data_IF_207272465295
#
_entry.id   IF_207272465295
#
_cell.length_a   1.000
_cell.length_b   1.000
_cell.length_c   1.000
_cell.angle_alpha   90.00
_cell.angle_beta   90.00
_cell.angle_gamma   90.00
#
_symmetry.space_group_name_H-M   'P 1'
#
loop_
_entity.id
_entity.type
_entity.pdbx_description
1 polymer ?
#
# COMPACT_ATOMS: atom_id res chain seq x y z
N UNK A 1 7.99 -7.73 6.31
CA UNK A 1 6.25 -8.12 6.33
C UNK A 1 5.70 -9.17 5.04
N UNK A 2 4.41 -9.47 5.44
CA UNK A 2 4.15 -11.06 5.02
C UNK A 2 2.96 -10.42 4.46
N UNK A 3 3.14 -10.22 2.79
CA UNK A 3 1.88 -9.31 1.86
C UNK A 3 2.41 -8.15 1.19
N UNK A 4 1.44 -7.85 0.80
CA UNK A 4 1.42 -6.86 -0.73
C UNK A 4 1.26 -7.35 -1.83
N UNK A 5 1.89 -6.78 -2.53
CA UNK A 5 1.69 -7.08 -4.50
C UNK A 5 2.14 -8.44 -4.93
N UNK A 6 2.93 -9.24 -4.00
CA UNK A 6 3.85 -10.44 -4.58
C UNK A 6 2.61 -12.10 -3.87
N UNK A 7 2.04 -11.37 -3.18
CA UNK A 7 0.87 -12.54 -2.55
C UNK A 7 0.27 -13.44 -3.51
N UNK A 8 -0.62 -12.46 -4.59
CA UNK A 8 -1.32 -12.78 -5.61
C UNK A 8 -0.20 -13.85 -6.39
N UNK A 9 1.07 -13.74 -6.88
CA UNK A 9 1.81 -14.29 -7.34
C UNK A 9 2.65 -15.79 -6.89
N UNK A 10 2.42 -15.59 -5.33
CA UNK A 10 2.76 -16.58 -4.37
C UNK A 10 1.96 -17.75 -4.62
N UNK A 11 0.46 -17.04 -4.44
CA UNK A 11 -0.45 -18.08 -4.28
C UNK A 11 -1.12 -18.82 -5.90
N UNK A 12 -0.38 -18.19 -6.41
CA UNK A 12 -0.60 -18.65 -8.14
C UNK A 12 0.26 -19.78 -8.68
N UNK A 13 1.46 -19.54 -7.93
CA UNK A 13 2.47 -20.71 -7.92
C UNK A 13 2.26 -22.27 -6.85
N UNK A 14 0.96 -22.05 -6.43
CA UNK A 14 0.58 -23.03 -5.45
C UNK A 14 1.15 -22.93 -3.62
N UNK A 15 1.81 -21.88 -3.62
CA UNK A 15 2.28 -21.25 -2.26
C UNK A 15 1.11 -20.98 -1.44
N UNK A 16 0.87 -22.30 -0.32
CA UNK A 16 -0.36 -22.21 0.73
C UNK A 16 0.23 -20.71 2.07
N UNK A 17 -0.99 -20.19 2.07
CA UNK A 17 -0.69 -18.78 2.28
C UNK A 17 -1.91 -18.80 4.35
N UNK A 18 -1.57 -19.92 4.59
CA UNK A 18 -2.43 -20.45 6.07
C UNK A 18 -1.99 -19.41 7.45
N UNK A 19 -2.32 -19.37 8.15
CA UNK A 19 -2.45 -18.45 9.26
C UNK A 19 -1.00 -19.09 10.20
N UNK A 20 -1.25 -20.29 10.46
CA UNK A 20 -0.48 -21.40 10.48
C UNK A 20 0.78 -21.02 10.22
N UNK A 21 1.27 -21.34 8.70
CA UNK A 21 2.45 -21.46 7.92
C UNK A 21 3.22 -20.17 8.36
N UNK A 22 2.37 -18.84 8.05
CA UNK A 22 2.93 -17.48 8.44
C UNK A 22 3.52 -17.16 9.71
N UNK A 23 2.52 -17.63 11.00
CA UNK A 23 2.75 -17.98 12.31
C UNK A 23 4.01 -18.53 12.60
N UNK A 24 4.61 -19.46 11.49
CA UNK A 24 5.63 -20.21 11.53
C UNK A 24 6.93 -19.62 11.17
N UNK A 25 6.82 -19.41 9.80
CA UNK A 25 7.75 -18.58 9.69
C UNK A 25 8.50 -17.42 9.85
N UNK A 26 7.37 -16.08 10.84
CA UNK A 26 7.80 -15.28 11.10
C UNK A 26 8.37 -15.79 12.71
N UNK A 27 7.90 -17.09 13.50
CA UNK A 27 8.88 -17.77 13.94
C UNK A 27 10.32 -17.70 14.16
N UNK A 28 10.50 -18.35 13.16
CA UNK A 28 11.36 -19.37 12.58
C UNK A 28 12.94 -18.06 12.07
N UNK A 29 11.94 -16.68 11.69
CA UNK A 29 12.82 -15.32 10.99
C UNK A 29 13.43 -15.14 12.60
N UNK A 30 12.37 -14.91 13.75
CA UNK A 30 12.51 -14.29 15.35
C UNK A 30 13.57 -15.11 15.80
N UNK A 31 13.44 -16.57 15.76
CA UNK A 31 14.46 -17.30 16.40
C UNK A 31 15.76 -17.42 15.52
N UNK A 32 15.99 -17.68 14.24
CA UNK A 32 17.20 -17.19 13.50
C UNK A 32 17.82 -16.04 13.19
N UNK A 33 17.57 -14.77 13.63
CA UNK A 33 17.77 -13.13 13.29
C UNK A 33 18.01 -12.73 14.90
N UNK A 34 17.03 -13.06 15.95
CA UNK A 34 17.30 -12.53 17.24
C UNK A 34 17.32 -13.46 17.98
N UNK A 35 17.62 -14.44 17.91
CA UNK A 35 18.08 -15.61 19.10
C UNK A 35 16.88 -16.17 19.51
N UNK A 36 15.62 -15.71 19.69
CA UNK A 36 14.05 -15.92 20.22
C UNK A 36 14.02 -17.19 20.18
N UNK A 37 14.65 -18.16 20.61
CA UNK A 37 14.04 -20.34 20.65
C UNK A 37 12.82 -20.19 21.36
N UNK A 38 12.46 -19.43 22.07
CA UNK A 38 10.99 -20.14 23.15
C UNK A 38 9.86 -19.20 22.33
N UNK A 39 8.59 -20.06 21.92
CA UNK A 39 7.83 -19.58 21.83
C UNK A 39 6.81 -18.17 22.03
N UNK A 40 6.51 -17.58 21.27
CA UNK A 40 5.84 -16.56 22.24
C UNK A 40 4.56 -16.80 22.66
N UNK A 41 4.05 -16.03 24.25
CA UNK A 41 2.84 -16.13 24.63
C UNK A 41 1.78 -16.02 23.73
N UNK A 42 2.07 -15.00 22.81
CA UNK A 42 0.47 -14.57 22.35
C UNK A 42 1.55 -13.91 20.65
N UNK A 43 0.44 -14.43 19.68
CA UNK A 43 0.72 -13.84 18.13
C UNK A 43 -0.79 -13.72 17.56
N UNK A 44 -0.53 -12.14 16.88
CA UNK A 44 -1.36 -12.16 15.89
C UNK A 44 -0.70 -11.99 13.78
N UNK A 45 -2.09 -12.53 13.22
CA UNK A 45 -1.22 -12.72 12.09
C UNK A 45 -1.97 -11.97 11.45
N UNK A 46 -2.20 -11.37 10.21
CA UNK A 46 -2.45 -10.91 9.05
C UNK A 46 -2.05 -10.66 8.18
N UNK A 47 -3.16 -11.48 6.64
CA UNK A 47 -2.35 -11.56 5.58
C UNK A 47 -2.90 -9.83 4.81
N UNK A 48 -2.60 -9.11 4.82
CA UNK A 48 -2.74 -8.01 3.64
C UNK A 48 -2.65 -7.91 2.54
N UNK A 49 -3.04 -8.62 1.86
CA UNK A 49 -3.59 -8.42 0.21
C UNK A 49 -3.75 -7.06 -0.16
N UNK A 50 -2.65 -6.62 -1.61
CA UNK A 50 -2.99 -5.30 -2.29
C UNK A 50 -2.69 -4.31 -1.29
N UNK A 51 -2.21 -4.36 -0.09
CA UNK A 51 -1.96 -3.36 0.82
C UNK A 51 -0.92 -2.35 0.66
N UNK A 52 -0.16 -2.32 -0.49
CA UNK A 52 1.20 -1.20 -0.65
C UNK A 52 0.99 -1.08 -1.91
N UNK A 53 0.42 -0.40 -2.82
CA UNK A 53 0.76 0.36 -4.18
C UNK A 53 2.02 0.14 -4.46
N UNK A 54 2.44 -0.01 -5.48
CA UNK A 54 4.17 -0.86 -6.21
C UNK A 54 4.02 0.37 -7.48
N UNK A 55 4.67 1.21 -6.99
CA UNK A 55 5.00 2.51 -8.22
C UNK A 55 5.93 2.08 -9.34
N UNK A 56 5.18 1.21 -10.33
CA UNK A 56 6.41 0.48 -11.38
C UNK A 56 6.96 1.80 -12.06
N UNK A 57 7.68 1.29 -13.35
CA UNK A 57 8.18 1.83 -14.41
C UNK A 57 7.13 2.57 -15.03
N UNK A 58 6.90 3.99 -15.33
CA UNK A 58 5.67 4.90 -16.04
C UNK A 58 5.03 5.32 -14.78
N UNK A 59 4.96 4.53 -13.59
CA UNK A 59 3.84 5.17 -12.77
C UNK A 59 3.11 7.01 -13.04
N UNK A 60 4.28 7.43 -13.00
CA UNK A 60 4.40 9.24 -13.44
C UNK A 60 3.25 9.35 -14.61
N UNK A 61 3.66 8.77 -15.77
CA UNK A 61 2.79 8.72 -16.85
C UNK A 61 1.44 8.73 -16.63
N UNK A 62 0.75 7.68 -15.85
CA UNK A 62 -0.20 6.83 -15.29
C UNK A 62 -0.74 8.50 -14.63
N UNK A 63 -0.26 8.84 -14.09
CA UNK A 63 -0.63 9.87 -13.17
C UNK A 63 -0.90 10.90 -13.98
N UNK A 64 -0.26 11.25 -14.83
CA UNK A 64 0.05 12.91 -15.98
C UNK A 64 -1.47 12.57 -16.62
N UNK A 65 -1.41 10.72 -17.02
CA UNK A 65 -2.68 10.41 -18.41
C UNK A 65 -4.37 10.61 -17.36
N UNK A 66 -4.44 9.95 -16.36
CA UNK A 66 -5.58 10.27 -15.30
C UNK A 66 -5.80 11.80 -15.07
N UNK A 67 -4.74 12.18 -14.67
CA UNK A 67 -5.24 14.19 -14.20
C UNK A 67 -5.50 14.41 -15.65
N UNK A 68 -5.03 14.33 -17.16
CA UNK A 68 -5.28 15.20 -18.28
C UNK A 68 -6.75 14.76 -18.46
N UNK A 69 -6.89 13.77 -18.48
CA UNK A 69 -8.08 12.93 -18.71
C UNK A 69 -9.47 13.28 -17.76
N UNK A 70 -9.39 13.41 -16.73
CA UNK A 70 -10.48 14.24 -15.88
C UNK A 70 -9.92 15.24 -16.29
N UNK A 71 -9.13 16.46 -16.45
CA UNK A 71 -9.42 17.51 -16.87
C UNK A 71 -10.00 18.25 -18.14
N UNK A 72 -9.25 17.19 -19.24
CA UNK A 72 -9.87 17.28 -20.27
C UNK A 72 -11.77 17.30 -20.57
N UNK A 73 -12.14 15.92 -19.87
CA UNK A 73 -13.52 15.68 -19.68
C UNK A 73 -14.12 16.37 -18.96
N UNK A 74 -13.36 17.41 -17.74
CA UNK A 74 -14.66 18.51 -17.03
C UNK A 74 -14.42 17.63 -15.75
N UNK A 75 -14.35 16.58 -15.54
CA UNK A 75 -15.18 15.27 -14.07
C UNK A 75 -14.73 16.49 -12.95
N UNK A 76 -16.32 16.67 -11.94
CA UNK A 76 -15.95 17.04 -10.45
C UNK A 76 -15.39 15.63 -10.02
N UNK A 77 -14.06 15.26 -10.34
CA UNK A 77 -13.37 14.28 -9.56
C UNK A 77 -11.73 15.06 -9.06
N UNK A 78 -11.87 14.22 -7.67
CA UNK A 78 -10.18 14.52 -7.58
C UNK A 78 -9.63 12.94 -7.02
N UNK A 79 -8.28 12.69 -7.38
CA UNK A 79 -7.80 11.81 -7.13
C UNK A 79 -6.99 11.82 -5.96
N UNK A 80 -6.97 10.76 -4.80
CA UNK A 80 -6.12 11.06 -3.28
C UNK A 80 -6.02 9.63 -2.78
N UNK A 81 -4.96 9.72 -1.91
CA UNK A 81 -4.42 8.49 -0.93
C UNK A 81 -3.24 7.77 -1.65
N UNK A 82 -2.77 6.69 -1.36
CA UNK A 82 -1.06 5.99 -1.30
C UNK A 82 -1.37 5.63 -3.02
N UNK A 83 -2.01 5.43 -4.22
CA UNK A 83 -2.06 5.25 -5.21
C UNK A 83 -1.62 5.89 -6.14
N UNK A 84 -1.43 7.24 -5.33
CA UNK A 84 -0.95 8.43 -6.72
C UNK A 84 0.41 9.15 -6.37
N UNK A 85 0.52 9.59 -5.41
CA UNK A 85 1.82 10.34 -5.31
C UNK A 85 2.56 10.33 -3.99
N UNK A 86 2.50 9.13 -3.32
CA UNK A 86 3.63 8.94 -2.01
C UNK A 86 2.49 7.89 -1.30
N UNK A 87 3.36 6.44 -0.86
CA UNK A 87 2.51 5.67 0.14
C UNK A 87 2.46 5.84 1.39
N UNK A 88 3.36 6.78 1.84
CA UNK A 88 3.41 7.28 3.71
C UNK A 88 2.16 7.71 3.61
N UNK A 89 1.99 7.63 5.37
CA UNK A 89 0.70 8.41 5.88
C UNK A 89 1.06 9.63 5.51
N UNK A 90 1.89 10.04 6.04
CA UNK A 90 1.77 11.44 5.36
C UNK A 90 2.05 12.00 4.05
N UNK A 91 2.26 11.02 3.30
CA UNK A 91 1.59 11.27 1.92
C UNK A 91 0.09 11.52 1.62
N UNK A 92 -0.32 10.18 2.26
CA UNK A 92 -1.54 9.96 2.20
C UNK A 92 -2.68 11.27 2.94
N UNK A 93 -2.32 12.07 3.84
CA UNK A 93 -3.14 12.85 4.25
C UNK A 93 -3.05 14.45 3.66
N UNK A 94 -1.20 14.64 3.38
CA UNK A 94 -1.06 15.70 2.14
C UNK A 94 -1.97 15.75 0.83
N UNK A 95 -1.84 14.69 0.61
CA UNK A 95 -3.01 14.11 -0.49
C UNK A 95 -4.15 13.95 -0.43
N UNK A 96 -4.71 13.85 1.03
CA UNK A 96 -5.94 13.95 0.92
C UNK A 96 -6.40 15.94 1.32
N UNK A 97 -5.86 16.44 1.98
CA UNK A 97 -5.83 18.09 2.11
C UNK A 97 -5.50 19.03 0.93
N UNK A 98 -4.91 17.98 -0.11
CA UNK A 98 -5.15 19.05 -1.20
C UNK A 98 -5.88 18.52 -1.95
N UNK A 99 -6.78 17.68 -1.91
CA UNK A 99 -7.80 17.35 -2.69
C UNK A 99 -9.62 17.51 -2.33
N UNK A 100 -9.20 18.07 -0.96
CA UNK A 100 -10.40 18.93 0.06
C UNK A 100 -10.10 20.11 -0.49
N UNK A 101 -9.15 21.03 -1.03
CA UNK A 101 -9.11 22.26 -1.24
C UNK A 101 -9.13 22.47 -2.44
N UNK A 102 -9.13 21.58 -3.37
CA UNK A 102 -9.34 21.38 -5.00
C UNK A 102 -10.70 21.58 -5.00
N UNK A 103 -11.36 20.81 -4.03
CA UNK A 103 -12.83 20.50 -4.27
C UNK A 103 -13.93 21.11 -3.79
N UNK A 104 -12.94 22.38 -2.68
CA UNK A 104 -13.64 23.37 -2.62
C UNK A 104 -13.63 25.14 -2.72
N UNK A 105 -12.02 24.53 -3.97
CA UNK A 105 -12.32 25.68 -5.17
C UNK A 105 -10.56 26.62 -4.31
N UNK A 106 -10.20 26.16 -3.08
CA UNK A 106 -9.06 26.95 -2.12
C UNK A 106 -7.71 27.23 -2.64
N UNK A 107 -6.71 28.04 -3.08
CA UNK A 107 -6.10 28.08 -3.21
C UNK A 107 -4.84 27.37 -2.04
N UNK A 108 -4.31 26.88 -1.23
CA UNK A 108 -3.32 26.02 -1.05
C UNK A 108 -2.06 26.81 -1.13
N UNK A 109 -1.38 27.70 0.00
CA UNK A 109 0.48 28.22 -0.22
C UNK A 109 0.72 27.12 -0.14
N UNK A 110 1.86 27.34 -0.70
CA UNK A 110 3.23 26.11 -0.49
C UNK A 110 4.27 26.44 0.68
#
# INVERSE_FOLDING_TARGET
MLGGSWVQGLEARGWASSRELLQRQAQEAAATQLGLKEPPSHCLVHLHKHCIPQYTLGHWRKLESAAHFLAARRLPLTLAGASYEGVAVNDCIESGRQAAARALGLELDR
#
